data_IF_239209728685
#
_entry.id   IF_239209728685
#
_cell.length_a   1.000
_cell.length_b   1.000
_cell.length_c   1.000
_cell.angle_alpha   90.00
_cell.angle_beta   90.00
_cell.angle_gamma   90.00
#
_symmetry.space_group_name_H-M   'P 1'
#
loop_
_entity.id
_entity.type
_entity.pdbx_description
1 polymer ?
#
# COMPACT_ATOMS: atom_id res chain seq x y z
N UNK A 1 -51.05 -14.18 28.45
CA UNK A 1 -51.48 -13.32 27.29
C UNK A 1 -51.32 -12.05 27.85
N UNK A 2 -50.69 -11.06 26.83
CA UNK A 2 -50.47 -11.16 25.66
C UNK A 2 -49.25 -9.76 25.57
N UNK A 3 -48.23 -10.05 24.57
CA UNK A 3 -47.87 -9.89 23.79
C UNK A 3 -48.00 -7.80 23.69
N UNK A 4 -47.21 -6.96 23.84
CA UNK A 4 -47.22 -5.95 22.92
C UNK A 4 -45.87 -5.82 22.13
N UNK A 5 -45.88 -6.34 21.17
CA UNK A 5 -45.03 -5.97 19.64
C UNK A 5 -44.76 -4.57 19.55
N UNK A 6 -44.36 -3.39 19.66
CA UNK A 6 -44.36 -2.22 19.13
C UNK A 6 -42.71 -2.13 18.49
N UNK A 7 -42.90 -2.21 16.92
CA UNK A 7 -41.57 -2.25 16.33
C UNK A 7 -41.08 -0.81 16.00
N UNK A 8 -39.92 -0.48 16.83
CA UNK A 8 -39.37 1.19 16.52
C UNK A 8 -38.99 0.19 15.12
N UNK A 9 -39.16 1.17 13.77
CA UNK A 9 -38.39 1.48 12.65
C UNK A 9 -37.05 2.33 13.29
N UNK A 10 -35.84 1.86 12.96
CA UNK A 10 -34.84 2.60 12.87
C UNK A 10 -34.78 2.93 11.54
N UNK A 11 -35.28 4.01 11.17
CA UNK A 11 -34.72 4.85 9.55
C UNK A 11 -33.52 5.12 9.99
N UNK A 12 -32.69 4.17 9.15
CA UNK A 12 -31.01 4.39 8.77
C UNK A 12 -30.95 5.35 7.66
N UNK A 13 -30.55 6.24 8.39
CA UNK A 13 -30.06 7.36 7.75
C UNK A 13 -29.44 7.25 6.73
N UNK A 14 -29.36 6.69 5.58
CA UNK A 14 -28.58 6.63 4.09
C UNK A 14 -28.65 7.73 3.90
N UNK A 15 -27.51 8.56 4.12
CA UNK A 15 -26.93 9.92 3.86
C UNK A 15 -27.02 9.68 2.41
N UNK A 16 -27.10 10.33 1.16
CA UNK A 16 -26.75 10.26 0.40
C UNK A 16 -25.74 11.74 0.12
N UNK A 17 -24.18 11.00 0.54
CA UNK A 17 -22.84 11.74 0.10
C UNK A 17 -23.13 12.67 -1.23
N UNK A 18 -23.17 14.15 -0.83
CA UNK A 18 -23.32 15.21 -1.51
C UNK A 18 -22.28 15.01 -2.80
N UNK A 19 -23.06 15.48 -4.10
CA UNK A 19 -21.89 15.40 -5.51
C UNK A 19 -20.45 16.48 -4.71
N UNK A 20 -20.44 17.25 -3.79
CA UNK A 20 -19.18 17.68 -3.44
C UNK A 20 -18.37 16.98 -2.12
N UNK A 21 -18.94 16.19 -1.40
CA UNK A 21 -18.11 15.50 -0.57
C UNK A 21 -17.68 14.16 -1.49
N UNK A 22 -18.03 13.54 -2.63
CA UNK A 22 -17.82 12.48 -3.29
C UNK A 22 -16.53 13.22 -4.37
N UNK A 23 -16.97 14.68 -5.00
CA UNK A 23 -15.46 15.48 -5.28
C UNK A 23 -14.22 15.19 -4.31
N UNK A 24 -14.50 15.31 -3.29
CA UNK A 24 -13.22 15.71 -2.21
C UNK A 24 -12.88 14.69 -2.05
N UNK A 25 -13.96 13.22 -1.48
CA UNK A 25 -12.90 12.49 -1.77
C UNK A 25 -12.36 11.82 -2.35
N UNK A 26 -12.96 11.88 -3.97
CA UNK A 26 -11.92 11.42 -5.27
C UNK A 26 -11.06 12.04 -5.00
N UNK A 27 -10.63 13.51 -4.54
CA UNK A 27 -9.54 14.45 -4.68
C UNK A 27 -8.29 14.12 -3.48
N UNK A 28 -8.87 13.67 -2.43
CA UNK A 28 -8.23 12.83 -1.29
C UNK A 28 -7.49 12.02 -1.61
N UNK A 29 -8.12 10.72 -2.30
CA UNK A 29 -7.76 9.68 -3.34
C UNK A 29 -6.44 9.89 -4.10
N UNK A 30 -6.72 10.72 -4.57
CA UNK A 30 -6.08 10.76 -5.93
C UNK A 30 -4.54 11.87 -5.29
N UNK A 31 -4.80 12.23 -4.52
CA UNK A 31 -3.63 12.83 -3.44
C UNK A 31 -2.38 12.06 -2.86
N UNK A 32 -3.41 10.79 -2.01
CA UNK A 32 -2.73 9.81 -1.08
C UNK A 32 -1.94 9.03 -2.04
N UNK A 33 -0.79 8.70 -1.40
CA UNK A 33 0.82 8.33 -1.83
C UNK A 33 1.62 7.92 -1.03
N UNK A 34 2.80 7.64 -1.65
CA UNK A 34 4.11 8.32 -1.49
C UNK A 34 4.86 9.09 -1.89
N UNK A 35 5.86 9.81 -1.63
CA UNK A 35 6.51 10.96 -2.34
C UNK A 35 7.83 10.65 -1.83
N UNK A 36 8.84 11.04 -2.80
CA UNK A 36 10.00 11.06 -2.76
C UNK A 36 10.93 11.95 -3.11
N UNK A 37 11.86 12.84 -2.76
CA UNK A 37 12.93 13.38 -3.61
C UNK A 37 13.86 14.19 -2.84
N UNK A 38 15.16 15.00 -3.23
CA UNK A 38 15.95 15.38 -2.79
C UNK A 38 15.55 16.59 -1.84
N UNK A 39 15.88 16.96 -0.87
CA UNK A 39 16.12 18.33 -0.04
C UNK A 39 17.05 18.37 0.37
N UNK A 40 18.02 19.26 0.09
CA UNK A 40 19.26 19.89 0.37
C UNK A 40 20.10 18.40 0.44
N UNK A 41 20.05 17.79 -1.10
CA UNK A 41 21.17 16.28 -1.14
C UNK A 41 20.82 15.21 -0.29
N UNK A 42 20.13 15.35 0.61
CA UNK A 42 19.58 13.80 1.28
C UNK A 42 17.83 13.72 1.06
N UNK A 43 17.69 12.71 0.93
CA UNK A 43 16.61 12.03 0.65
C UNK A 43 15.59 11.98 1.56
N UNK A 44 14.52 13.00 1.42
CA UNK A 44 13.00 12.86 1.95
C UNK A 44 12.38 12.24 1.50
N UNK A 45 11.33 11.52 2.58
CA UNK A 45 10.33 10.78 2.12
C UNK A 45 8.89 11.12 2.66
N UNK A 46 7.76 11.68 1.75
CA UNK A 46 6.39 11.92 2.29
C UNK A 46 5.12 11.00 1.92
N UNK A 47 4.70 10.67 3.34
CA UNK A 47 3.50 9.70 3.14
C UNK A 47 2.07 10.39 3.33
N UNK A 48 1.30 10.75 2.39
CA UNK A 48 0.05 10.99 2.36
C UNK A 48 -1.50 9.91 2.45
N UNK A 49 -1.88 9.61 3.23
CA UNK A 49 -3.17 9.21 3.10
C UNK A 49 -4.52 9.66 3.29
N UNK A 50 -5.49 9.01 2.36
CA UNK A 50 -6.54 9.58 2.27
C UNK A 50 -7.75 9.56 3.25
N UNK A 51 -7.56 9.03 4.55
CA UNK A 51 -7.53 9.34 6.20
C UNK A 51 -7.39 10.14 6.66
N UNK A 52 -6.28 11.58 6.02
CA UNK A 52 -6.32 12.92 6.41
C UNK A 52 -4.48 12.37 7.23
N UNK A 53 -4.48 11.61 7.29
CA UNK A 53 -2.73 11.49 7.85
C UNK A 53 -1.73 11.84 7.10
N UNK A 54 -0.90 12.87 7.54
CA UNK A 54 0.74 12.63 7.08
C UNK A 54 1.86 12.40 7.85
N UNK A 55 2.99 12.03 6.90
CA UNK A 55 4.13 11.30 7.71
C UNK A 55 5.41 12.15 6.88
N UNK A 56 6.31 12.68 7.38
CA UNK A 56 7.84 13.32 6.50
C UNK A 56 8.83 12.39 7.32
N UNK A 57 9.44 11.63 6.33
CA UNK A 57 11.18 11.50 6.61
C UNK A 57 11.88 12.25 6.33
N UNK A 58 12.73 13.45 6.93
CA UNK A 58 13.20 14.57 6.13
C UNK A 58 14.46 13.92 5.67
N UNK A 59 15.13 12.83 6.22
CA UNK A 59 15.80 12.16 5.54
C UNK A 59 15.79 10.41 5.97
N UNK A 60 16.84 9.73 4.62
CA UNK A 60 16.68 8.12 4.62
C UNK A 60 17.01 7.96 6.20
N UNK A 61 17.87 8.38 7.08
CA UNK A 61 18.73 8.08 8.29
C UNK A 61 18.18 9.04 9.37
N UNK A 62 17.42 9.46 9.28
CA UNK A 62 16.96 10.47 10.16
C UNK A 62 15.78 9.82 11.32
N UNK A 63 15.76 9.76 12.68
CA UNK A 63 15.05 9.10 13.83
C UNK A 63 14.06 10.38 14.09
N UNK A 64 14.16 11.74 13.73
CA UNK A 64 13.22 12.99 13.16
C UNK A 64 12.18 12.48 12.25
N UNK A 65 11.20 11.71 12.75
CA UNK A 65 9.66 11.41 12.13
C UNK A 65 8.64 12.60 12.03
N UNK A 66 8.47 13.75 10.95
CA UNK A 66 7.21 14.10 11.60
C UNK A 66 6.32 13.46 11.22
N UNK A 67 4.95 14.18 12.21
CA UNK A 67 3.21 12.97 11.71
C UNK A 67 2.21 14.29 12.12
N UNK A 68 1.48 14.23 11.64
CA UNK A 68 0.09 14.80 11.88
C UNK A 68 -0.65 14.96 11.31
N UNK A 69 -1.38 15.71 10.94
CA UNK A 69 -2.79 15.76 10.34
C UNK A 69 -2.96 16.64 8.94
N UNK A 70 -3.11 16.16 7.58
CA UNK A 70 -3.41 17.61 6.56
C UNK A 70 -4.75 17.49 6.21
N UNK A 71 -5.52 18.88 5.57
CA UNK A 71 -6.44 18.68 4.59
C UNK A 71 -6.34 19.77 3.14
N UNK A 72 -7.39 19.25 2.76
CA UNK A 72 -7.35 20.41 1.55
C UNK A 72 -8.12 21.65 1.41
N UNK A 73 -7.22 22.72 1.22
CA UNK A 73 -7.82 24.14 1.81
C UNK A 73 -7.35 24.81 0.02
N UNK A 74 -8.04 25.52 -0.47
CA UNK A 74 -8.28 26.16 -1.98
C UNK A 74 -7.18 25.55 -2.80
N UNK A 75 -7.38 24.24 -2.98
CA UNK A 75 -6.13 23.30 -3.60
C UNK A 75 -5.15 22.83 -3.18
N UNK A 76 -4.52 23.13 -2.10
CA UNK A 76 -3.42 23.29 -1.34
C UNK A 76 -3.38 22.09 -0.39
N UNK A 77 -2.30 21.22 -0.07
CA UNK A 77 -2.55 20.23 1.08
C UNK A 77 -1.52 21.06 2.31
N UNK A 78 -2.19 21.59 3.27
CA UNK A 78 -2.16 22.05 4.48
C UNK A 78 -1.50 21.20 5.80
N UNK A 79 -0.88 21.16 6.13
CA UNK A 79 -0.15 20.17 7.29
C UNK A 79 0.03 20.34 8.45
N UNK A 80 -0.80 19.93 9.45
CA UNK A 80 0.11 20.25 11.01
C UNK A 80 0.69 18.93 11.33
N UNK A 81 2.08 19.36 11.57
CA UNK A 81 3.06 18.30 11.95
C UNK A 81 3.85 18.73 12.86
N UNK A 82 3.84 17.25 13.84
CA UNK A 82 4.79 17.74 15.21
C UNK A 82 6.12 16.63 14.77
N UNK A 83 6.93 17.08 15.27
CA UNK A 83 8.23 16.68 15.75
C UNK A 83 7.87 15.80 16.95
N UNK A 84 8.97 15.25 16.97
CA UNK A 84 9.56 14.12 18.21
C UNK A 84 9.61 15.03 19.42
N UNK A 85 10.13 16.33 19.48
CA UNK A 85 9.93 17.29 21.00
C UNK A 85 8.95 18.06 21.00
N UNK A 86 7.66 18.00 20.34
CA UNK A 86 6.38 18.31 20.39
C UNK A 86 5.95 19.81 19.65
N UNK A 87 7.38 20.32 18.48
CA UNK A 87 6.69 21.21 18.13
C UNK A 87 5.97 21.31 16.51
N UNK A 88 5.06 22.33 16.70
CA UNK A 88 4.11 22.01 15.54
C UNK A 88 4.79 22.71 14.45
N UNK A 89 4.77 22.11 13.36
CA UNK A 89 5.29 22.59 11.90
C UNK A 89 4.15 22.82 11.04
N UNK A 90 3.97 23.78 10.22
CA UNK A 90 2.71 23.66 9.11
C UNK A 90 3.63 23.47 7.90
N UNK A 91 2.96 22.89 7.23
CA UNK A 91 3.45 22.48 5.90
C UNK A 91 2.20 22.62 4.68
N UNK A 92 3.15 23.40 3.70
CA UNK A 92 1.82 23.51 2.64
C UNK A 92 2.64 22.66 1.42
N UNK A 93 1.70 22.35 0.75
CA UNK A 93 2.06 21.45 -0.46
C UNK A 93 0.94 21.74 -1.63
N UNK A 94 1.73 21.55 -2.78
CA UNK A 94 0.72 21.71 -3.81
C UNK A 94 1.02 20.34 -4.74
N UNK A 95 -0.17 19.92 -5.44
CA UNK A 95 0.12 18.70 -6.11
C UNK A 95 0.51 19.35 -7.61
N UNK A 96 1.16 18.78 -8.21
CA UNK A 96 1.56 19.25 -9.57
C UNK A 96 1.93 18.04 -10.27
N UNK A 97 0.69 18.05 -11.31
CA UNK A 97 0.32 16.63 -12.35
C UNK A 97 0.67 15.30 -11.24
N UNK A 98 1.57 14.29 -11.10
CA UNK A 98 1.45 13.12 -10.16
C UNK A 98 2.04 13.55 -9.46
N UNK A 99 3.15 14.81 -9.51
CA UNK A 99 4.13 15.18 -8.25
C UNK A 99 3.87 16.13 -6.76
N UNK A 100 4.29 15.94 -6.20
CA UNK A 100 4.33 16.93 -4.49
C UNK A 100 5.26 17.73 -4.18
N UNK A 101 4.88 19.16 -4.38
CA UNK A 101 5.64 20.16 -4.23
C UNK A 101 5.30 21.04 -2.78
N UNK A 102 6.33 20.85 -2.12
CA UNK A 102 6.58 21.48 -0.60
C UNK A 102 6.81 23.42 -1.56
N UNK A 103 5.87 23.79 -0.95
CA UNK A 103 5.80 25.05 -1.52
C UNK A 103 6.69 26.14 -0.29
N UNK A 104 6.29 25.82 1.13
CA UNK A 104 6.80 26.50 2.24
C UNK A 104 6.52 25.44 3.56
N UNK A 105 7.34 26.11 4.57
CA UNK A 105 7.15 25.10 6.12
C UNK A 105 7.14 26.59 6.96
N UNK A 106 6.41 26.40 7.88
CA UNK A 106 5.82 27.61 9.22
C UNK A 106 6.29 27.06 9.80
N UNK A 107 7.80 27.47 11.15
CA UNK A 107 7.65 27.28 12.09
C UNK A 107 6.72 27.72 13.22
N UNK A 108 7.29 27.45 14.74
CA UNK A 108 6.12 28.06 15.51
C UNK A 108 6.48 29.48 15.82
N UNK A 109 7.65 29.55 15.73
CA UNK A 109 8.41 31.33 15.93
C UNK A 109 8.33 31.95 14.51
N UNK A 110 7.35 31.65 13.51
CA UNK A 110 7.23 32.21 12.24
C UNK A 110 8.18 32.39 11.33
N UNK A 111 9.31 31.16 11.79
CA UNK A 111 9.99 31.13 10.47
C UNK A 111 9.29 30.56 9.25
N UNK A 112 9.68 30.95 8.19
CA UNK A 112 9.55 30.26 6.47
C UNK A 112 10.28 30.02 5.91
N UNK A 113 10.48 28.97 5.82
CA UNK A 113 11.40 28.04 4.48
C UNK A 113 10.31 27.68 3.09
N UNK A 114 10.62 28.22 2.00
CA UNK A 114 10.18 28.43 0.99
C UNK A 114 11.03 27.41 -0.08
N UNK A 115 10.63 26.41 -0.83
CA UNK A 115 10.95 25.21 -2.12
C UNK A 115 10.98 25.21 -3.35
N UNK A 116 11.78 25.78 -3.88
CA UNK A 116 11.71 25.69 -5.52
C UNK A 116 11.63 24.34 -6.11
N UNK A 117 11.14 24.26 -7.49
CA UNK A 117 10.59 23.34 -8.27
C UNK A 117 11.65 21.97 -8.59
N UNK A 118 11.62 20.98 -8.66
CA UNK A 118 10.71 20.35 -8.01
C UNK A 118 11.12 19.08 -6.79
N UNK A 119 10.34 19.16 -5.59
CA UNK A 119 11.18 18.21 -4.56
C UNK A 119 10.40 16.75 -4.30
N UNK A 120 9.20 16.25 -4.61
CA UNK A 120 8.94 15.17 -4.58
C UNK A 120 8.23 14.75 -5.44
N UNK A 121 8.83 13.71 -6.56
CA UNK A 121 7.83 12.75 -7.06
C UNK A 121 7.32 11.48 -6.96
N UNK A 122 6.20 11.46 -6.90
CA UNK A 122 5.52 10.48 -6.97
C UNK A 122 6.03 8.99 -6.89
N UNK A 123 6.21 8.40 -6.16
CA UNK A 123 6.63 7.03 -5.93
C UNK A 123 5.33 6.35 -6.50
N UNK A 124 5.68 5.32 -7.66
CA UNK A 124 4.53 4.76 -8.20
C UNK A 124 4.10 3.78 -6.60
N UNK A 125 2.94 3.58 -6.21
CA UNK A 125 2.28 2.65 -5.31
C UNK A 125 2.05 1.72 -5.42
N UNK A 126 2.51 0.60 -4.81
CA UNK A 126 2.03 -1.16 -5.06
C UNK A 126 0.51 -0.75 -5.22
N UNK A 127 -0.13 0.13 -4.49
CA UNK A 127 -1.40 0.45 -4.93
C UNK A 127 -1.77 1.11 -6.74
N UNK A 128 -0.69 1.54 -6.98
CA UNK A 128 -1.05 1.70 -8.97
C UNK A 128 -0.69 1.07 -10.02
N UNK A 129 0.57 -0.46 -9.10
CA UNK A 129 0.78 -1.14 -9.97
C UNK A 129 0.11 -2.45 -9.91
N UNK A 130 -0.36 -2.60 -9.08
CA UNK A 130 -1.18 -3.59 -8.55
C UNK A 130 -0.92 -4.96 -7.83
N UNK A 131 -1.53 -5.90 -7.34
CA UNK A 131 -0.75 -7.05 -6.46
C UNK A 131 -0.09 -7.56 -7.87
N UNK A 132 -0.40 -7.65 -8.87
CA UNK A 132 -0.26 -8.26 -9.66
C UNK A 132 1.95 -7.79 -9.89
N UNK A 133 2.61 -9.11 -10.15
CA UNK A 133 3.42 -8.85 -9.94
C UNK A 133 4.64 -10.37 -10.03
N UNK A 134 5.92 -10.34 -9.66
CA UNK A 134 6.12 -11.43 -9.24
C UNK A 134 6.98 -11.63 -7.90
N UNK A 135 6.87 -12.49 -7.07
CA UNK A 135 7.20 -12.65 -5.84
C UNK A 135 8.49 -13.61 -5.71
N UNK A 136 9.32 -13.69 -4.80
CA UNK A 136 10.28 -14.57 -3.95
C UNK A 136 10.45 -14.75 -2.65
N UNK A 137 10.25 -15.41 -2.01
CA UNK A 137 10.66 -15.39 -0.55
C UNK A 137 10.27 -16.78 -0.31
N UNK A 138 10.90 -17.08 1.16
CA UNK A 138 10.49 -18.21 1.81
C UNK A 138 9.16 -18.90 2.42
N UNK A 139 8.48 -19.83 2.48
CA UNK A 139 7.51 -20.29 3.09
C UNK A 139 7.52 -21.44 3.65
N UNK A 140 7.30 -22.15 4.60
CA UNK A 140 7.35 -23.57 5.10
C UNK A 140 8.92 -24.76 4.70
N UNK A 141 9.90 -23.48 4.97
CA UNK A 141 11.10 -24.24 4.89
C UNK A 141 11.50 -24.05 3.09
N UNK A 142 10.39 -23.98 2.36
CA UNK A 142 10.54 -23.75 1.01
C UNK A 142 10.86 -22.19 0.13
N UNK A 143 11.40 -22.51 -0.47
CA UNK A 143 11.90 -21.39 -1.23
C UNK A 143 10.58 -20.67 -2.47
N UNK A 144 9.74 -20.21 -2.66
CA UNK A 144 8.89 -19.96 -3.42
C UNK A 144 9.09 -18.74 -4.71
N UNK A 145 8.43 -19.37 -5.77
CA UNK A 145 8.47 -17.83 -6.44
C UNK A 145 6.70 -18.04 -7.02
N UNK A 146 6.46 -16.60 -6.47
CA UNK A 146 4.60 -16.58 -7.00
C UNK A 146 4.94 -15.77 -8.30
N UNK A 147 3.58 -16.01 -8.85
CA UNK A 147 2.96 -14.71 -9.92
C UNK A 147 1.97 -14.85 -10.13
N UNK A 148 1.90 -13.51 -9.81
CA UNK A 148 0.28 -12.47 -9.69
C UNK A 148 0.12 -11.82 -11.05
N UNK A 149 -0.79 -12.71 -12.43
CA UNK A 149 -0.99 -12.10 -13.57
C UNK A 149 -2.05 -10.93 -13.14
N UNK A 150 -1.77 -9.70 -13.91
CA UNK A 150 -2.73 -8.62 -14.37
C UNK A 150 -4.87 -9.37 -14.59
N UNK A 151 -4.84 -10.65 -15.12
CA UNK A 151 -6.18 -11.08 -15.02
C UNK A 151 -6.35 -12.20 -14.26
N UNK A 152 -5.77 -11.70 -13.00
CA UNK A 152 -6.66 -12.70 -11.57
C UNK A 152 -6.10 -14.20 -11.83
N UNK A 153 -5.04 -14.44 -12.11
CA UNK A 153 -3.65 -15.78 -11.84
C UNK A 153 -2.96 -15.84 -10.77
N UNK A 154 -3.14 -16.52 -10.16
CA UNK A 154 -2.32 -16.97 -9.54
C UNK A 154 -0.94 -18.46 -10.37
N UNK A 155 0.43 -18.20 -10.32
CA UNK A 155 1.21 -19.65 -10.27
C UNK A 155 1.93 -19.78 -9.51
N UNK A 156 2.66 -20.48 -8.96
CA UNK A 156 3.55 -21.00 -7.60
C UNK A 156 4.51 -21.79 -8.09
N UNK A 157 5.68 -21.74 -8.11
CA UNK A 157 7.07 -22.79 -8.50
C UNK A 157 8.35 -22.87 -7.33
N UNK A 158 8.76 -23.77 -7.46
CA UNK A 158 10.02 -23.55 -6.57
C UNK A 158 11.14 -22.47 -7.35
N UNK A 159 11.55 -21.60 -5.91
CA UNK A 159 12.68 -20.70 -6.70
C UNK A 159 13.91 -21.58 -6.75
N UNK A 160 14.26 -22.30 -6.71
CA UNK A 160 15.31 -23.36 -6.71
C UNK A 160 14.98 -23.61 -8.44
N UNK A 161 14.50 -24.12 -8.76
CA UNK A 161 13.59 -24.30 -10.14
C UNK A 161 12.72 -23.40 -10.37
N UNK A 162 13.22 -22.40 -10.96
CA UNK A 162 11.90 -21.65 -11.79
C UNK A 162 11.20 -21.55 -13.14
N UNK A 163 11.94 -22.46 -13.62
CA UNK A 163 11.95 -22.64 -15.21
C UNK A 163 10.89 -24.08 -14.94
N UNK A 164 10.89 -24.73 -13.61
CA UNK A 164 9.82 -26.09 -13.73
C UNK A 164 7.83 -25.77 -13.52
N UNK A 165 7.75 -27.09 -13.02
CA UNK A 165 6.11 -26.58 -13.32
C UNK A 165 5.36 -26.03 -12.21
N UNK A 166 4.49 -25.52 -12.46
CA UNK A 166 3.58 -24.60 -11.70
C UNK A 166 2.94 -26.04 -10.33
N UNK A 167 3.52 -25.63 -9.52
CA UNK A 167 3.43 -26.76 -7.83
C UNK A 167 1.80 -26.30 -7.29
N UNK A 168 1.41 -24.64 -7.68
CA UNK A 168 0.09 -24.31 -7.24
C UNK A 168 -0.26 -23.73 -8.64
N UNK A 169 -1.45 -23.52 -8.77
CA UNK A 169 -2.17 -22.70 -9.74
C UNK A 169 -3.48 -22.27 -9.22
N UNK A 170 -3.98 -21.24 -9.84
CA UNK A 170 -5.57 -20.92 -9.41
C UNK A 170 -6.05 -19.53 -9.91
N UNK A 171 -6.38 -18.54 -8.84
CA UNK A 171 -7.20 -17.27 -9.06
C UNK A 171 -6.85 -16.55 -7.97
N UNK A 172 -6.50 -15.05 -8.03
CA UNK A 172 -6.50 -14.50 -6.85
C UNK A 172 -7.64 -12.90 -6.95
N UNK A 173 -8.05 -12.71 -5.84
CA UNK A 173 -9.24 -11.50 -5.90
C UNK A 173 -8.44 -10.71 -4.35
N UNK A 174 -9.25 -9.62 -4.26
CA UNK A 174 -8.55 -7.75 -3.60
C UNK A 174 -9.76 -8.63 -2.50
N UNK A 175 -9.85 -9.19 -1.40
CA UNK A 175 -11.03 -9.09 0.18
C UNK A 175 -10.30 -7.47 0.82
N UNK A 176 -10.94 -6.28 0.69
CA UNK A 176 -10.75 -5.30 1.81
C UNK A 176 -9.29 -4.76 1.24
N UNK A 177 -8.57 -5.23 2.88
CA UNK A 177 -7.03 -4.64 2.68
C UNK A 177 -5.95 -6.20 2.75
N UNK A 178 -6.99 -7.59 2.39
CA UNK A 178 -6.17 -8.92 2.00
C UNK A 178 -6.51 -9.18 0.56
N UNK A 179 -5.37 -9.52 0.84
CA UNK A 179 -5.23 -10.66 -0.88
C UNK A 179 -5.52 -11.90 -0.49
N UNK A 180 -6.71 -12.94 -1.26
CA UNK A 180 -6.83 -13.95 -1.16
C UNK A 180 -6.88 -14.93 -2.69
N UNK A 181 -5.75 -16.01 -2.37
CA UNK A 181 -5.32 -16.52 -3.64
C UNK A 181 -5.85 -18.33 -3.08
N UNK A 182 -6.47 -18.49 -4.33
CA UNK A 182 -7.53 -19.67 -4.42
C UNK A 182 -6.52 -20.58 -4.89
N UNK A 183 -5.71 -21.36 -4.65
CA UNK A 183 -4.87 -22.41 -5.12
C UNK A 183 -5.64 -23.63 -5.16
N UNK A 184 -4.63 -24.85 -6.24
CA UNK A 184 -5.08 -26.09 -6.28
C UNK A 184 -3.63 -26.69 -6.95
N UNK A 185 -3.30 -27.83 -5.96
CA UNK A 185 -2.15 -28.65 -6.47
C UNK A 185 -2.74 -29.48 -7.89
N UNK A 186 -1.79 -30.01 -8.46
CA UNK A 186 -1.75 -31.36 -9.58
C UNK A 186 -2.63 -32.16 -8.94
N UNK A 187 -2.70 -32.24 -8.22
CA UNK A 187 -3.74 -33.90 -7.46
C UNK A 187 -5.28 -33.05 -7.13
N UNK A 188 -5.28 -31.98 -7.39
CA UNK A 188 -6.48 -31.28 -6.82
C UNK A 188 -7.02 -30.74 -5.86
N UNK A 189 -6.06 -31.13 -4.78
CA UNK A 189 -6.43 -30.18 -3.53
C UNK A 189 -6.41 -28.59 -3.62
N UNK A 190 -7.49 -28.68 -2.96
CA UNK A 190 -7.80 -26.99 -3.33
C UNK A 190 -7.31 -26.49 -1.44
N UNK A 191 -6.40 -24.90 -1.68
CA UNK A 191 -6.64 -24.34 -0.20
C UNK A 191 -7.01 -22.61 -0.96
N UNK A 192 -7.42 -22.18 0.08
CA UNK A 192 -7.09 -20.47 0.45
C UNK A 192 -6.24 -19.86 0.91
N UNK A 193 -5.62 -18.91 0.25
CA UNK A 193 -4.42 -18.26 1.25
C UNK A 193 -4.25 -17.00 1.84
N UNK A 194 -4.80 -16.74 2.82
CA UNK A 194 -5.18 -15.31 2.61
C UNK A 194 -3.79 -14.19 2.48
N UNK A 195 -3.35 -13.67 2.27
CA UNK A 195 -2.13 -12.50 2.29
C UNK A 195 -2.86 -11.25 2.69
N UNK A 196 -1.61 -10.71 3.74
CA UNK A 196 -1.57 -8.84 3.92
C UNK A 196 -0.41 -8.71 3.19
N UNK A 197 -0.93 -7.43 1.78
CA UNK A 197 -0.28 -6.30 1.13
C UNK A 197 1.44 -5.72 2.01
N UNK A 198 2.05 -5.72 1.68
CA UNK A 198 3.41 -4.39 2.08
C UNK A 198 3.98 -3.57 1.38
N UNK A 199 4.60 -2.85 2.35
CA UNK A 199 5.28 -1.58 1.24
C UNK A 199 6.15 -3.01 0.32
N UNK A 200 7.01 -4.16 0.30
CA UNK A 200 7.94 -4.26 -0.31
C UNK A 200 7.54 -5.67 -1.26
N UNK A 201 6.25 -5.98 -0.94
CA UNK A 201 5.57 -7.35 -1.26
C UNK A 201 4.07 -7.91 -0.85
N UNK A 202 4.40 -9.33 -0.24
CA UNK A 202 2.81 -9.57 0.86
C UNK A 202 3.49 -10.50 1.78
N UNK A 203 2.60 -11.01 2.77
CA UNK A 203 2.90 -11.58 3.75
C UNK A 203 1.76 -12.53 3.74
N UNK A 204 2.26 -13.79 3.93
CA UNK A 204 1.07 -14.86 3.72
C UNK A 204 0.71 -15.13 5.83
N UNK A 205 -0.61 -14.97 5.79
CA UNK A 205 -1.06 -14.59 7.46
C UNK A 205 -1.89 -15.38 7.44
N UNK A 206 -2.43 -16.59 6.62
CA UNK A 206 -3.60 -17.32 6.83
C UNK A 206 -3.66 -18.51 5.83
N UNK A 207 -3.72 -19.75 6.26
CA UNK A 207 -3.75 -21.18 4.95
C UNK A 207 -5.07 -21.90 5.77
N UNK A 208 -5.65 -21.94 4.14
CA UNK A 208 -7.21 -23.13 4.77
C UNK A 208 -7.36 -23.99 3.77
N UNK A 209 -6.53 -25.06 3.98
CA UNK A 209 -6.70 -26.43 3.01
C UNK A 209 -7.45 -27.50 3.70
N UNK A 210 -7.72 -28.51 3.01
CA UNK A 210 -8.11 -29.78 3.83
C UNK A 210 -7.48 -29.99 5.17
N UNK A 211 -6.28 -29.96 5.12
CA UNK A 211 -5.76 -30.22 6.73
C UNK A 211 -6.07 -29.03 7.69
N UNK A 212 -7.30 -28.29 7.54
CA UNK A 212 -7.21 -27.57 8.71
C UNK A 212 -6.95 -25.60 8.05
N UNK A 213 -7.00 -24.95 9.09
CA UNK A 213 -6.66 -23.58 8.80
C UNK A 213 -5.69 -23.73 9.93
N UNK A 214 -4.72 -22.76 9.68
CA UNK A 214 -2.90 -22.28 10.25
C UNK A 214 -2.63 -20.72 9.69
N UNK A 215 -2.36 -20.54 10.78
CA UNK A 215 -1.96 -18.83 10.91
C UNK A 215 -0.38 -18.45 10.92
N UNK A 216 -0.17 -17.67 10.08
CA UNK A 216 1.43 -17.42 10.03
C UNK A 216 1.76 -15.64 10.50
N UNK A 217 2.94 -15.38 10.98
CA UNK A 217 3.43 -14.08 11.38
C UNK A 217 4.53 -13.38 10.65
N UNK A 218 5.53 -14.47 9.65
CA UNK A 218 6.65 -14.03 9.34
C UNK A 218 6.98 -14.20 7.59
N UNK A 219 5.77 -15.14 7.11
CA UNK A 219 6.28 -15.51 6.02
C UNK A 219 5.76 -14.68 4.90
N UNK A 220 7.43 -13.56 4.64
CA UNK A 220 6.94 -12.63 3.88
C UNK A 220 7.77 -12.75 2.38
N UNK A 221 6.82 -12.59 1.13
CA UNK A 221 7.44 -12.92 -0.28
C UNK A 221 7.86 -11.39 -0.71
N UNK A 222 8.85 -11.20 -1.41
CA UNK A 222 9.36 -9.80 -1.60
C UNK A 222 8.94 -9.60 -3.06
N UNK A 223 8.38 -8.61 -3.41
CA UNK A 223 8.29 -8.17 -4.85
C UNK A 223 9.60 -8.24 -5.72
N UNK A 224 9.50 -8.89 -6.93
CA UNK A 224 10.78 -8.69 -7.84
C UNK A 224 10.64 -7.38 -8.74
N UNK A 225 11.88 -6.76 -9.08
CA UNK A 225 11.88 -5.76 -9.91
C UNK A 225 12.09 -6.18 -11.02
N UNK A 226 11.37 -5.01 -12.28
CA UNK A 226 11.59 -5.76 -13.76
C UNK A 226 12.93 -6.16 -14.08
N UNK A 227 14.07 -5.48 -13.85
CA UNK A 227 15.73 -6.19 -14.21
C UNK A 227 16.38 -7.55 -13.75
N UNK A 228 15.51 -7.76 -12.25
CA UNK A 228 15.51 -9.04 -12.07
C UNK A 228 14.60 -10.33 -12.54
N UNK A 229 13.32 -9.70 -12.97
CA UNK A 229 12.55 -10.84 -13.67
C UNK A 229 12.88 -10.95 -15.38
N UNK A 230 13.90 -10.13 -16.02
CA UNK A 230 14.64 -10.10 -16.51
C UNK A 230 15.52 -11.32 -16.86
N UNK A 231 16.42 -11.16 -15.54
CA UNK A 231 17.31 -12.47 -15.40
C UNK A 231 17.25 -13.66 -15.41
N UNK A 232 15.88 -13.61 -14.28
CA UNK A 232 15.13 -14.93 -13.78
C UNK A 232 14.97 -15.82 -15.33
N UNK A 233 13.64 -15.23 -16.01
CA UNK A 233 13.82 -15.11 -17.26
C UNK A 233 14.90 -16.01 -18.59
N UNK A 234 16.11 -15.00 -18.40
CA UNK A 234 17.17 -15.13 -18.90
C UNK A 234 17.95 -16.70 -19.07
N UNK A 235 17.50 -17.21 -17.50
CA UNK A 235 18.13 -18.62 -18.07
C UNK A 235 17.49 -19.82 -18.77
N UNK A 236 16.69 -19.32 -19.64
CA UNK A 236 16.24 -19.27 -20.80
C UNK A 236 17.08 -19.61 -21.65
N UNK A 237 18.65 -18.95 -21.97
CA UNK A 237 18.98 -19.56 -23.20
C UNK A 237 20.59 -19.94 -22.53
N UNK A 238 20.97 -21.02 -21.86
CA UNK A 238 22.30 -21.34 -21.75
C UNK A 238 21.89 -22.84 -21.71
#
# INVERSE_FOLDING_TARGET
MDNFFGVFFIFALIGTLDADDKAEIKKKNDIAGVYAGLVEDELARLIIKSDGSLTIFPSKDSEIVLRGKWKLEKGLVVAKLLNPEGEQITAILRQTGKDMVVLKSIRPDGGVTEFGPPHFKKKKAFGEKGPSGLYEGVFDDESLLVELTHKGNVSVRSAEDPNGDDIYTGKWKLDGKHLLLNVTTVCCDEATVKVRITNTGFMIIEVDSLDGKQTYSEALLKRQDSANKKNIRKKETK
#
